data_IF_704038526981
#
_entry.id   IF_704038526981
#
_cell.length_a   1.000
_cell.length_b   1.000
_cell.length_c   1.000
_cell.angle_alpha   90.00
_cell.angle_beta   90.00
_cell.angle_gamma   90.00
#
_symmetry.space_group_name_H-M   'P 1'
#
loop_
_entity.id
_entity.type
_entity.pdbx_description
1 polymer ?
#
# COMPACT_ATOMS: atom_id res chain seq x y z
N UNK A 1 -2.97 -10.46 -13.26
CA UNK A 1 -3.47 -9.81 -12.23
C UNK A 1 -3.74 -8.76 -11.92
N UNK A 2 -4.95 -8.70 -10.78
CA UNK A 2 -4.85 -7.04 -10.70
C UNK A 2 -4.38 -6.09 -9.45
N UNK A 3 -3.55 -4.82 -8.90
CA UNK A 3 -3.12 -4.62 -8.33
C UNK A 3 -3.59 -3.30 -8.09
N UNK A 4 -4.46 -2.79 -6.90
CA UNK A 4 -4.55 -1.20 -6.53
C UNK A 4 -3.28 -0.39 -5.52
N UNK A 5 -3.23 0.41 -6.05
CA UNK A 5 -1.64 1.30 -5.29
C UNK A 5 -2.12 2.48 -4.85
N UNK A 6 -2.16 2.87 -3.66
CA UNK A 6 -2.31 3.70 -2.92
C UNK A 6 -1.25 4.63 -2.05
N UNK A 7 0.00 4.15 -2.16
CA UNK A 7 1.52 4.06 -1.14
C UNK A 7 1.89 4.94 -2.63
N UNK A 8 3.15 4.88 -2.22
CA UNK A 8 4.08 4.77 -3.18
C UNK A 8 4.26 4.96 -4.79
N UNK A 9 3.58 3.38 -4.68
CA UNK A 9 3.23 2.70 -5.89
C UNK A 9 2.44 3.59 -6.63
N UNK A 10 1.56 4.28 -6.34
CA UNK A 10 0.74 5.28 -6.99
C UNK A 10 1.35 5.63 -7.75
N UNK A 11 2.42 6.01 -7.92
CA UNK A 11 3.47 6.72 -9.13
C UNK A 11 3.59 5.66 -10.31
N UNK A 12 3.61 6.24 -11.30
CA UNK A 12 3.89 5.22 -12.63
C UNK A 12 5.03 4.73 -12.62
N UNK A 13 5.91 6.20 -12.88
CA UNK A 13 7.29 5.82 -13.10
C UNK A 13 8.22 4.70 -11.91
N UNK A 14 7.70 5.02 -10.52
CA UNK A 14 8.34 4.17 -9.54
C UNK A 14 7.85 2.70 -9.93
N UNK A 15 6.58 3.03 -9.94
CA UNK A 15 6.09 1.41 -10.24
C UNK A 15 6.48 0.39 -11.06
N UNK A 16 7.21 1.47 -12.33
CA UNK A 16 7.20 0.67 -13.48
C UNK A 16 9.09 -0.18 -13.11
N UNK A 17 9.57 0.95 -12.40
CA UNK A 17 10.79 0.46 -11.97
C UNK A 17 11.38 -0.57 -11.13
N UNK A 18 10.00 -0.87 -10.41
CA UNK A 18 9.74 -1.92 -9.04
C UNK A 18 8.65 -3.27 -9.87
N UNK A 19 8.07 -2.51 -11.09
CA UNK A 19 7.65 -3.76 -11.28
C UNK A 19 7.85 -3.95 -12.51
N UNK A 20 8.17 -4.39 -13.45
CA UNK A 20 8.71 -3.57 -14.65
C UNK A 20 7.57 -4.46 -16.05
N UNK A 21 7.19 -5.66 -15.61
CA UNK A 21 6.07 -6.04 -16.17
C UNK A 21 4.70 -5.41 -16.01
N UNK A 22 4.42 -4.21 -15.32
CA UNK A 22 3.45 -3.64 -14.48
C UNK A 22 2.68 -2.59 -15.77
N UNK A 23 1.32 -2.59 -16.43
CA UNK A 23 0.97 -1.93 -17.04
C UNK A 23 -0.25 -1.05 -16.38
N UNK A 24 0.12 0.60 -16.29
CA UNK A 24 -0.94 0.83 -15.71
C UNK A 24 -2.76 0.58 -16.61
N UNK A 25 -3.57 0.56 -15.69
CA UNK A 25 -4.63 1.00 -16.07
C UNK A 25 -5.50 1.79 -16.30
N UNK A 26 -5.91 2.40 -14.81
CA UNK A 26 -6.25 3.35 -14.61
C UNK A 26 -6.49 3.94 -13.15
N UNK A 27 -7.06 4.72 -12.53
CA UNK A 27 -7.28 5.53 -11.69
C UNK A 27 -8.56 4.67 -10.50
N UNK A 28 -9.15 4.79 -9.48
CA UNK A 28 -9.71 3.98 -9.05
C UNK A 28 -10.00 4.49 -7.36
N UNK A 29 -11.40 4.50 -7.19
CA UNK A 29 -11.77 4.98 -5.70
C UNK A 29 -12.03 4.18 -4.82
N UNK A 30 -11.37 3.59 -3.97
CA UNK A 30 -11.85 2.66 -3.25
C UNK A 30 -12.66 2.71 -2.49
N UNK A 31 -13.90 2.49 -1.83
CA UNK A 31 -14.91 3.40 -0.90
C UNK A 31 -15.09 2.28 0.18
N UNK A 32 -14.94 3.18 1.25
CA UNK A 32 -15.31 1.97 2.37
C UNK A 32 -13.80 2.13 3.39
N UNK A 33 -13.15 2.94 2.88
CA UNK A 33 -11.28 3.23 3.27
C UNK A 33 -11.39 4.89 3.35
N UNK A 34 -10.38 4.93 3.99
CA UNK A 34 -9.63 6.42 4.14
C UNK A 34 -8.12 5.62 4.23
N UNK A 35 -7.12 6.90 3.70
CA UNK A 35 -6.00 6.59 3.84
C UNK A 35 -5.16 7.18 5.24
N UNK A 36 -4.39 6.95 5.71
CA UNK A 36 -3.84 7.08 6.85
C UNK A 36 -2.10 6.58 6.84
N UNK A 37 -1.65 7.28 7.39
CA UNK A 37 0.00 7.14 7.25
C UNK A 37 0.53 6.84 8.58
N UNK A 38 1.25 6.00 8.78
CA UNK A 38 1.66 4.90 10.14
C UNK A 38 2.87 5.50 9.93
N UNK A 39 3.79 5.40 11.46
CA UNK A 39 5.01 5.66 11.77
C UNK A 39 5.51 4.92 11.69
N UNK A 40 7.27 4.58 11.05
CA UNK A 40 7.70 3.19 11.04
C UNK A 40 9.13 3.53 10.98
N UNK A 41 9.63 2.51 11.33
CA UNK A 41 11.18 2.43 11.74
C UNK A 41 12.07 3.44 10.89
N UNK A 42 11.96 3.27 9.61
CA UNK A 42 12.66 3.51 8.78
C UNK A 42 12.71 5.37 8.24
N UNK A 43 11.57 5.74 8.77
CA UNK A 43 11.35 7.01 8.75
C UNK A 43 10.34 7.34 7.79
N UNK A 44 9.70 8.47 7.91
CA UNK A 44 8.54 9.20 7.13
C UNK A 44 7.40 7.62 7.73
N UNK A 45 6.09 8.49 7.37
CA UNK A 45 5.09 7.77 7.48
C UNK A 45 4.84 6.69 5.97
N UNK A 46 4.79 5.47 6.54
CA UNK A 46 3.79 4.35 5.16
C UNK A 46 2.59 4.64 5.54
N UNK A 47 2.26 4.57 3.86
CA UNK A 47 0.48 4.44 3.62
C UNK A 47 -0.11 3.51 4.11
N UNK A 48 -1.25 3.57 4.52
CA UNK A 48 -2.02 2.45 4.89
C UNK A 48 -3.61 2.74 4.91
N UNK A 49 -4.28 1.87 4.50
CA UNK A 49 -5.78 1.89 4.53
C UNK A 49 -6.45 1.59 5.97
N UNK A 50 -7.87 2.05 5.90
CA UNK A 50 -8.73 1.50 7.23
C UNK A 50 -9.88 2.19 6.74
N UNK A 51 -10.79 1.43 7.52
CA UNK A 51 -12.04 1.33 7.22
C UNK A 51 -12.67 2.05 7.86
N UNK A 52 -13.55 3.33 6.97
CA UNK A 52 -14.04 3.90 7.14
C UNK A 52 -15.43 4.11 6.26
N UNK A 53 -16.54 4.45 6.86
CA UNK A 53 -17.74 4.65 6.45
C UNK A 53 -18.16 5.76 5.82
N UNK A 54 -17.97 5.59 4.69
CA UNK A 54 -18.62 7.02 3.90
C UNK A 54 -16.89 7.75 3.30
N UNK A 55 -15.94 7.09 3.62
CA UNK A 55 -14.22 7.50 2.83
C UNK A 55 -14.58 6.75 1.88
N UNK A 56 -13.24 7.84 0.86
CA UNK A 56 -12.43 6.62 -0.30
C UNK A 56 -11.16 7.51 0.02
N UNK A 57 -10.86 6.32 -1.30
CA UNK A 57 -9.23 6.31 -1.38
C UNK A 57 -8.98 6.33 -2.44
N UNK A 58 -8.17 7.38 -3.03
CA UNK A 58 -7.67 7.00 -4.59
C UNK A 58 -6.73 6.75 -4.56
N UNK A 59 -6.44 5.65 -6.03
CA UNK A 59 -5.45 4.91 -6.25
C UNK A 59 -5.37 4.72 -7.36
N UNK A 60 -4.37 3.66 -8.26
CA UNK A 60 -4.01 3.50 -9.21
C UNK A 60 -3.99 2.02 -9.58
N UNK A 61 -4.78 1.28 -10.25
CA UNK A 61 -4.87 0.17 -10.75
C UNK A 61 -4.07 -0.23 -12.18
N UNK A 62 -3.46 -1.38 -11.77
CA UNK A 62 -2.35 -2.16 -12.31
C UNK A 62 -2.40 -3.40 -12.70
N UNK A 63 -2.04 -3.84 -14.10
CA UNK A 63 -2.16 -5.15 -13.92
C UNK A 63 -0.52 -5.81 -13.72
N UNK A 64 -0.57 -6.51 -13.07
CA UNK A 64 0.88 -7.26 -12.98
C UNK A 64 1.13 -8.51 -13.23
N UNK A 65 2.19 -9.06 -13.26
CA UNK A 65 2.55 -10.38 -13.07
C UNK A 65 3.12 -11.36 -11.72
N UNK A 66 3.11 -12.28 -12.08
CA UNK A 66 3.30 -13.31 -10.98
C UNK A 66 5.10 -12.88 -10.38
N UNK A 67 5.84 -11.98 -11.00
CA UNK A 67 7.25 -12.01 -10.77
C UNK A 67 6.95 -10.32 -10.10
N UNK A 68 6.35 -9.40 -10.91
CA UNK A 68 5.61 -8.47 -10.05
C UNK A 68 5.18 -8.27 -8.75
N UNK A 69 3.93 -9.61 -8.56
CA UNK A 69 4.22 -9.76 -6.96
C UNK A 69 4.84 -10.09 -6.28
N UNK A 70 5.52 -10.88 -6.11
CA UNK A 70 7.25 -11.14 -5.33
C UNK A 70 7.86 -10.03 -5.56
N UNK A 71 8.25 -9.07 -6.28
CA UNK A 71 8.84 -7.98 -6.11
C UNK A 71 8.24 -7.14 -4.81
N UNK A 72 6.33 -7.10 -4.88
CA UNK A 72 5.68 -6.15 -4.05
C UNK A 72 5.81 -7.07 -3.05
N UNK A 73 5.93 -8.32 -2.97
CA UNK A 73 5.58 -8.94 -1.56
C UNK A 73 6.88 -8.68 -0.67
N UNK A 74 7.91 -8.71 -1.50
CA UNK A 74 9.27 -8.13 -0.47
C UNK A 74 9.16 -6.43 -0.05
N UNK A 75 8.92 -5.97 -1.11
CA UNK A 75 8.94 -4.32 -0.68
C UNK A 75 7.98 -3.82 0.47
N UNK A 76 6.69 -4.77 0.39
CA UNK A 76 5.52 -4.83 1.50
C UNK A 76 6.01 -5.49 3.00
N UNK A 77 7.14 -6.21 3.12
CA UNK A 77 7.21 -7.14 3.63
C UNK A 77 6.09 -7.69 4.10
N UNK A 78 5.90 -8.69 3.37
CA UNK A 78 4.54 -9.41 3.39
C UNK A 78 5.17 -10.62 3.68
N UNK A 79 4.43 -11.69 4.63
CA UNK A 79 3.41 -11.36 4.95
C UNK A 79 3.43 -10.94 6.70
N UNK A 80 4.60 -10.29 7.04
CA UNK A 80 4.81 -9.76 8.57
C UNK A 80 4.25 -8.15 8.25
N UNK A 81 4.30 -7.25 7.85
CA UNK A 81 4.46 -6.28 8.16
C UNK A 81 2.92 -5.72 7.34
N UNK A 82 2.29 -6.22 5.80
CA UNK A 82 1.63 -5.93 5.18
C UNK A 82 0.84 -7.17 5.06
N UNK A 83 -0.51 -7.32 4.67
CA UNK A 83 -1.38 -8.70 4.41
C UNK A 83 -2.19 -8.27 2.92
N UNK A 84 -2.46 -9.17 2.26
CA UNK A 84 -3.38 -8.49 0.92
C UNK A 84 -4.88 -8.91 1.30
N UNK A 85 -5.33 -7.96 0.94
CA UNK A 85 -6.78 -8.09 0.81
C UNK A 85 -7.77 -8.04 -0.93
N UNK A 86 -8.40 -8.52 -0.93
CA UNK A 86 -9.16 -7.97 -2.63
C UNK A 86 -10.35 -7.49 -2.28
N UNK A 87 -10.66 -6.64 -3.44
CA UNK A 87 -12.21 -6.35 -3.65
C UNK A 87 -12.54 -6.52 -5.01
N UNK A 88 -13.47 -6.81 -5.60
CA UNK A 88 -13.65 -6.73 -7.24
C UNK A 88 -14.27 -5.81 -7.31
N UNK A 89 -13.54 -5.53 -8.93
CA UNK A 89 -14.10 -4.46 -10.45
C UNK A 89 -14.23 -4.89 -11.07
N UNK A 90 -15.27 -4.85 -11.73
CA UNK A 90 -16.26 -5.91 -13.04
C UNK A 90 -15.81 -7.00 -13.35
N UNK A 91 -16.50 -7.58 -12.19
CA UNK A 91 -16.00 -9.00 -11.84
C UNK A 91 -14.44 -9.71 -11.20
N UNK A 92 -13.46 -9.04 -11.70
CA UNK A 92 -12.17 -9.03 -11.33
C UNK A 92 -11.77 -9.22 -9.91
N UNK A 93 -11.25 -9.82 -9.56
CA UNK A 93 -10.11 -9.90 -7.92
C UNK A 93 -9.27 -8.48 -8.10
N UNK A 94 -9.01 -7.48 -7.35
CA UNK A 94 -7.91 -6.76 -7.55
C UNK A 94 -7.50 -6.97 -6.10
N UNK A 95 -6.12 -6.81 -5.96
CA UNK A 95 -5.23 -7.14 -4.86
C UNK A 95 -4.97 -5.66 -4.14
N UNK A 96 -4.73 -5.98 -2.83
CA UNK A 96 -3.88 -4.48 -2.38
C UNK A 96 -3.54 -4.85 -0.86
N UNK A 97 -2.44 -3.89 -0.25
CA UNK A 97 -1.74 -4.38 1.08
C UNK A 97 -2.41 -3.70 1.94
N UNK A 98 -2.24 -4.45 3.06
CA UNK A 98 -3.10 -2.89 4.32
C UNK A 98 -1.96 -4.03 5.39
N UNK A 99 -2.51 -2.78 6.13
CA UNK A 99 -1.67 -3.19 7.54
C UNK A 99 -2.03 -3.75 8.69
N UNK A 100 -2.21 -5.24 8.88
CA UNK A 100 -3.57 -6.05 9.95
C UNK A 100 -3.13 -5.30 11.24
N UNK A 101 -2.25 -5.15 11.85
CA UNK A 101 -1.68 -4.53 13.41
C UNK A 101 -1.46 -2.88 12.91
N UNK A 102 -2.27 -1.72 13.77
CA UNK A 102 -2.16 -0.78 13.24
C UNK A 102 -1.16 -0.14 14.14
N UNK A 103 -0.36 0.12 13.82
CA UNK A 103 1.24 0.95 15.24
C UNK A 103 -0.25 2.01 15.43
N UNK A 104 0.70 2.26 16.55
CA UNK A 104 0.09 3.22 17.60
C UNK A 104 1.37 3.86 17.36
N UNK A 105 0.77 5.22 17.71
CA UNK A 105 2.07 6.71 17.95
C UNK A 105 2.43 6.26 19.64
N UNK A 106 3.14 5.43 19.57
CA UNK A 106 2.88 5.40 21.38
C UNK A 106 4.71 5.17 21.10
N UNK A 107 4.91 4.66 22.73
CA UNK A 107 6.40 4.62 22.93
C UNK A 107 7.58 4.03 22.46
N UNK A 108 7.30 2.98 21.47
CA UNK A 108 8.12 2.52 20.90
C UNK A 108 8.34 3.30 19.63
N UNK A 109 7.24 4.04 19.55
CA UNK A 109 7.06 4.73 18.40
C UNK A 109 8.30 6.37 18.61
N UNK A 110 8.56 6.47 19.96
CA UNK A 110 8.98 7.19 20.17
C UNK A 110 10.00 7.44 20.00
N UNK A 111 11.15 6.28 20.04
CA UNK A 111 12.46 5.97 19.44
C UNK A 111 12.29 6.42 17.97
N UNK A 112 11.40 5.21 17.07
CA UNK A 112 11.30 5.83 15.55
C UNK A 112 11.20 6.25 15.50
N UNK A 113 10.12 8.01 15.50
CA UNK A 113 10.28 9.08 15.29
C UNK A 113 11.63 9.79 15.56
N UNK A 114 12.08 9.64 16.62
CA UNK A 114 13.55 10.23 16.74
C UNK A 114 14.24 10.06 15.45
N UNK A 115 14.39 8.56 15.27
CA UNK A 115 15.14 7.88 14.40
C UNK A 115 14.46 9.00 12.81
N UNK A 116 13.70 8.71 12.63
CA UNK A 116 13.29 9.24 11.71
C UNK A 116 13.46 11.04 11.24
N UNK A 117 13.15 11.80 12.15
CA UNK A 117 13.51 12.91 12.12
C UNK A 117 14.73 13.57 12.24
N UNK A 118 15.75 12.75 12.69
CA UNK A 118 17.26 12.63 12.89
C UNK A 118 17.85 12.23 11.31
N UNK A 119 17.19 11.34 10.83
CA UNK A 119 17.49 10.48 9.53
C UNK A 119 17.01 11.28 8.53
#
# INVERSE_FOLDING_TARGET
MLYFAFGSNLYRKQMKKRCKDSKYIGCHKLKGYKLVFRHMYYGGGVADVERKKNSTVLGAIYKISKNDEKVLDVYEDFPIMYIKKYFKLFGKKVMFYYMPKKTKPNPPAKIYLNKIIQG
#
